data_IF_422238913437
#
_entry.id   IF_422238913437
#
_cell.length_a   1.000
_cell.length_b   1.000
_cell.length_c   1.000
_cell.angle_alpha   90.00
_cell.angle_beta   90.00
_cell.angle_gamma   90.00
#
_symmetry.space_group_name_H-M   'P 1'
#
loop_
_entity.id
_entity.type
_entity.pdbx_description
1 polymer ?
#
# COMPACT_ATOMS: atom_id res chain seq x y z
N UNK A 1 9.69 3.68 11.82
CA UNK A 1 10.15 5.47 11.13
C UNK A 1 10.26 5.37 10.19
N UNK A 2 9.41 6.08 9.64
CA UNK A 2 8.79 7.54 8.78
C UNK A 2 10.43 8.54 7.98
N UNK A 3 9.94 8.79 6.69
CA UNK A 3 10.57 9.42 6.08
C UNK A 3 9.92 9.74 4.60
N UNK A 4 10.12 10.67 4.06
CA UNK A 4 9.97 11.33 2.50
C UNK A 4 11.16 11.63 2.10
N UNK A 5 12.29 10.78 1.83
CA UNK A 5 13.51 10.57 0.85
C UNK A 5 13.18 11.50 -0.79
N UNK A 6 12.55 11.38 -1.20
CA UNK A 6 12.27 11.91 -2.63
C UNK A 6 12.77 12.82 -2.91
N UNK A 7 11.79 13.69 -1.85
CA UNK A 7 12.00 15.52 -1.64
C UNK A 7 13.67 15.78 -1.31
N UNK A 8 14.83 15.43 -1.43
CA UNK A 8 16.13 15.62 -0.87
C UNK A 8 16.82 15.74 -2.27
N UNK A 9 17.53 16.81 -1.77
CA UNK A 9 18.09 17.72 -2.97
C UNK A 9 19.29 16.83 -4.16
N UNK A 10 19.84 15.55 -3.66
CA UNK A 10 21.04 14.98 -4.49
C UNK A 10 20.25 13.42 -4.05
N UNK A 11 21.02 12.27 -5.15
CA UNK A 11 20.63 10.80 -4.74
C UNK A 11 21.16 10.65 -3.32
N UNK A 12 22.72 10.99 -3.62
CA UNK A 12 23.15 10.79 -2.25
C UNK A 12 22.43 11.15 -0.69
N UNK A 13 21.82 12.24 -0.99
CA UNK A 13 21.05 12.42 0.28
C UNK A 13 19.94 11.61 0.59
N UNK A 14 19.13 11.45 -0.58
CA UNK A 14 18.10 10.71 -1.00
C UNK A 14 18.51 8.70 -0.22
N UNK A 15 19.81 8.67 -0.45
CA UNK A 15 20.36 7.07 0.01
C UNK A 15 20.61 7.29 1.81
N UNK A 16 21.12 8.35 2.09
CA UNK A 16 21.53 8.79 3.03
C UNK A 16 20.44 9.12 4.15
N UNK A 17 18.96 9.50 3.97
CA UNK A 17 18.10 9.52 4.34
C UNK A 17 17.20 8.11 5.00
N UNK A 18 17.62 7.02 3.64
CA UNK A 18 17.08 5.94 3.75
C UNK A 18 17.66 5.09 4.70
N UNK A 19 19.22 5.12 4.67
CA UNK A 19 19.92 4.23 5.27
C UNK A 19 19.54 5.01 7.11
N UNK A 20 19.65 6.03 6.94
CA UNK A 20 19.23 6.59 8.66
C UNK A 20 18.15 6.38 9.32
N UNK A 21 17.23 6.13 8.48
CA UNK A 21 16.33 6.05 9.24
C UNK A 21 15.64 4.39 9.26
N UNK A 22 16.30 3.50 8.14
CA UNK A 22 16.13 2.09 8.42
C UNK A 22 17.40 1.68 9.41
N UNK A 23 18.62 2.25 9.62
CA UNK A 23 19.57 2.05 10.78
C UNK A 23 18.63 2.80 12.14
N UNK A 24 18.07 3.60 12.28
CA UNK A 24 16.92 3.68 13.14
C UNK A 24 15.79 2.84 13.63
N UNK A 25 15.57 2.57 12.82
CA UNK A 25 14.07 0.96 12.69
C UNK A 25 14.84 0.44 13.47
N UNK A 26 15.79 -0.35 12.67
CA UNK A 26 16.66 -1.75 13.22
C UNK A 26 16.82 -1.69 14.40
N UNK A 27 17.49 -0.60 15.07
CA UNK A 27 18.11 -0.19 16.15
C UNK A 27 16.97 -0.23 17.20
N UNK A 28 15.78 0.39 16.94
CA UNK A 28 14.88 0.49 17.78
C UNK A 28 13.69 -0.93 17.72
N UNK A 29 14.34 -2.11 16.75
CA UNK A 29 13.24 -3.02 17.02
C UNK A 29 11.87 -2.37 16.07
N UNK A 30 11.86 -1.76 15.37
CA UNK A 30 10.60 -1.15 14.28
C UNK A 30 10.96 -1.20 13.07
N UNK A 31 9.74 -1.55 12.82
CA UNK A 31 9.17 -1.45 11.13
C UNK A 31 9.37 0.31 10.30
N UNK A 32 9.92 0.45 9.33
CA UNK A 32 10.49 1.07 8.32
C UNK A 32 9.09 1.42 7.48
N UNK A 33 8.79 3.04 7.00
CA UNK A 33 7.37 3.39 6.37
C UNK A 33 8.05 4.48 5.70
N UNK A 34 8.19 4.86 4.50
CA UNK A 34 8.40 5.95 3.61
C UNK A 34 7.89 6.18 2.35
N UNK A 35 7.23 7.77 2.17
CA UNK A 35 6.73 8.05 0.98
C UNK A 35 8.11 8.46 0.16
N UNK A 36 7.87 7.31 -1.18
CA UNK A 36 9.08 6.95 -2.26
C UNK A 36 8.82 7.63 -3.13
N UNK A 37 9.51 8.25 -4.05
CA UNK A 37 9.29 8.30 -5.63
C UNK A 37 7.63 9.15 -5.93
N UNK A 38 7.53 9.53 -5.35
CA UNK A 38 6.00 10.31 -5.53
C UNK A 38 5.96 11.27 -6.48
N UNK A 39 6.50 10.90 -7.65
CA UNK A 39 6.00 11.79 -8.66
C UNK A 39 6.50 10.76 -10.10
N UNK A 40 5.88 11.29 -11.51
CA UNK A 40 5.67 10.63 -12.64
C UNK A 40 7.06 10.78 -12.96
N UNK A 41 8.49 10.82 -12.53
CA UNK A 41 9.73 10.90 -13.22
C UNK A 41 10.43 9.70 -13.07
N UNK A 42 10.54 9.03 -13.97
CA UNK A 42 11.38 7.43 -13.79
C UNK A 42 12.61 7.64 -13.51
N UNK A 43 13.22 9.35 -13.33
CA UNK A 43 14.68 9.33 -12.63
C UNK A 43 14.81 9.06 -10.96
N UNK A 44 13.64 9.09 -10.55
CA UNK A 44 13.81 8.46 -8.92
C UNK A 44 13.92 7.11 -8.85
N UNK A 45 14.57 6.68 -7.19
CA UNK A 45 15.07 5.32 -7.41
C UNK A 45 14.90 5.27 -5.74
N UNK A 46 13.91 6.10 -4.75
CA UNK A 46 14.01 6.13 -3.56
C UNK A 46 13.21 4.31 -2.96
N UNK A 47 12.43 4.04 -3.86
CA UNK A 47 11.74 2.57 -3.60
C UNK A 47 12.55 1.29 -3.83
N UNK A 48 13.87 1.45 -4.41
CA UNK A 48 14.51 0.78 -4.49
C UNK A 48 15.87 1.02 -3.24
N UNK A 49 16.60 2.13 -2.97
CA UNK A 49 17.01 2.83 -2.08
C UNK A 49 16.89 2.06 -0.98
N UNK A 50 15.19 2.35 -0.17
CA UNK A 50 14.27 1.48 0.53
C UNK A 50 14.66 0.17 0.59
N UNK A 51 14.23 -0.76 -0.59
CA UNK A 51 14.72 -1.86 -0.53
C UNK A 51 15.96 -2.69 0.08
N UNK A 52 17.09 -2.12 -0.78
CA UNK A 52 18.35 -2.48 -0.32
C UNK A 52 19.04 -1.92 0.70
N UNK A 53 18.23 -1.19 1.60
CA UNK A 53 18.43 -0.82 3.12
C UNK A 53 17.92 -1.66 3.97
N UNK A 54 16.50 -2.07 3.46
CA UNK A 54 16.01 -2.71 4.50
C UNK A 54 16.94 -4.45 4.27
N UNK A 55 17.44 -4.82 3.30
CA UNK A 55 18.19 -6.02 3.28
C UNK A 55 19.79 -5.47 4.22
N UNK A 56 20.31 -4.62 3.91
CA UNK A 56 21.53 -3.99 4.54
C UNK A 56 21.15 -4.02 6.19
N UNK A 57 20.20 -3.47 6.55
CA UNK A 57 19.73 -3.43 7.90
C UNK A 57 19.03 -4.04 8.57
N UNK A 58 18.53 -5.56 8.09
CA UNK A 58 18.21 -6.39 8.44
C UNK A 58 16.47 -6.15 8.93
N UNK A 59 15.99 -5.89 7.76
CA UNK A 59 14.42 -5.47 7.93
C UNK A 59 13.51 -6.22 6.70
N UNK A 60 13.84 -7.09 6.51
CA UNK A 60 13.50 -7.84 5.48
C UNK A 60 12.14 -8.35 6.36
N UNK A 61 10.86 -8.18 5.57
CA UNK A 61 9.76 -8.20 6.03
C UNK A 61 8.76 -6.62 6.86
N UNK A 62 9.79 -5.86 6.66
CA UNK A 62 8.96 -4.94 7.63
C UNK A 62 9.31 -3.73 7.32
N UNK A 63 9.72 -3.72 6.01
CA UNK A 63 9.16 -2.22 4.95
C UNK A 63 7.96 -1.99 4.39
N UNK A 64 7.46 -0.61 4.67
CA UNK A 64 6.37 -0.17 3.09
C UNK A 64 7.09 1.20 2.73
N UNK A 65 6.98 0.98 1.29
CA UNK A 65 6.89 1.86 0.66
C UNK A 65 5.50 2.77 0.03
N UNK A 66 5.53 3.71 0.36
CA UNK A 66 3.86 4.37 0.22
C UNK A 66 4.21 5.32 -1.23
N UNK A 67 2.82 5.50 -1.86
CA UNK A 67 2.84 5.96 -3.20
C UNK A 67 3.80 5.03 -4.34
N UNK A 68 5.09 5.32 -4.54
CA UNK A 68 6.19 4.34 -5.49
C UNK A 68 5.41 4.82 -6.82
N UNK A 69 5.05 6.17 -7.00
CA UNK A 69 4.78 6.66 -8.36
C UNK A 69 5.48 6.34 -9.58
N UNK A 70 6.31 6.45 -9.41
CA UNK A 70 7.99 6.89 -10.53
C UNK A 70 8.10 5.00 -11.02
N UNK A 71 7.48 4.06 -10.57
CA UNK A 71 7.43 2.95 -10.46
C UNK A 71 6.53 2.42 -11.88
N UNK A 72 5.48 3.35 -12.38
CA UNK A 72 4.72 3.27 -13.17
C UNK A 72 5.04 3.67 -14.22
N UNK A 73 6.07 4.29 -14.05
CA UNK A 73 6.98 5.04 -15.60
C UNK A 73 7.99 4.61 -15.74
N UNK A 74 8.49 3.65 -14.89
CA UNK A 74 9.84 2.54 -15.66
C UNK A 74 9.33 1.87 -16.69
N UNK A 75 10.57 1.39 -17.75
CA UNK A 75 10.21 0.47 -18.87
C UNK A 75 9.90 -0.86 -17.69
N UNK A 76 9.84 -2.29 -18.37
CA UNK A 76 9.00 -2.90 -18.14
C UNK A 76 10.48 -4.20 -17.49
N UNK A 77 11.21 -3.91 -17.84
CA UNK A 77 12.63 -5.24 -17.09
C UNK A 77 12.76 -4.12 -15.69
N UNK A 78 12.66 -2.91 -15.68
CA UNK A 78 12.94 -2.52 -14.07
C UNK A 78 12.12 -1.93 -13.81
N UNK A 79 10.63 -2.42 -14.23
CA UNK A 79 9.29 -2.61 -12.73
C UNK A 79 9.91 -3.82 -12.30
N UNK A 80 9.65 -4.90 -13.53
CA UNK A 80 10.19 -6.21 -12.92
C UNK A 80 11.52 -6.72 -11.80
N UNK A 81 12.26 -6.08 -12.18
CA UNK A 81 13.85 -5.76 -11.46
C UNK A 81 13.74 -5.64 -10.01
N UNK A 82 12.75 -4.18 -9.78
CA UNK A 82 12.50 -3.51 -8.65
C UNK A 82 11.23 -4.89 -7.67
N UNK A 83 10.30 -4.98 -8.35
CA UNK A 83 9.45 -5.85 -7.95
C UNK A 83 9.82 -7.42 -7.10
N UNK A 84 10.47 -7.81 -7.94
CA UNK A 84 11.33 -9.07 -7.33
C UNK A 84 12.44 -8.63 -6.44
N UNK A 85 12.97 -7.74 -6.03
CA UNK A 85 13.82 -6.91 -5.35
C UNK A 85 12.97 -6.60 -3.97
N UNK A 86 11.72 -6.07 -4.21
CA UNK A 86 10.46 -6.06 -3.46
C UNK A 86 10.10 -6.96 -2.51
N UNK A 87 9.84 -8.02 -3.03
CA UNK A 87 9.58 -9.70 -2.61
C UNK A 87 10.40 -10.27 -2.05
N UNK A 88 11.89 -10.47 -2.70
CA UNK A 88 12.98 -10.71 -1.88
C UNK A 88 12.86 -10.42 -0.38
N UNK A 89 12.82 -9.20 -0.37
CA UNK A 89 12.78 -8.50 1.01
C UNK A 89 11.65 -8.19 1.60
N UNK A 90 10.58 -8.73 0.80
CA UNK A 90 9.45 -8.26 1.79
C UNK A 90 9.29 -6.85 2.12
N UNK A 91 9.39 -6.14 0.96
CA UNK A 91 8.66 -4.75 1.15
C UNK A 91 7.27 -4.76 0.38
N UNK A 92 6.69 -3.90 1.85
CA UNK A 92 5.09 -3.82 0.95
C UNK A 92 4.89 -3.10 0.53
N UNK A 93 3.98 -2.42 -0.51
CA UNK A 93 3.52 -1.50 -1.63
C UNK A 93 2.01 -0.69 -1.22
N UNK A 94 2.20 0.45 -0.85
CA UNK A 94 1.03 1.47 -0.65
C UNK A 94 0.93 2.39 -2.13
N UNK A 95 -0.09 1.83 -2.68
CA UNK A 95 -0.76 2.64 -4.06
C UNK A 95 -2.28 4.25 -3.22
N UNK A 96 -2.23 4.41 -3.86
CA UNK A 96 -3.66 5.74 -3.35
C UNK A 96 -3.72 6.56 -4.70
N UNK A 97 -4.29 6.06 -5.69
CA UNK A 97 -4.25 6.57 -7.09
C UNK A 97 -5.38 7.57 -7.15
N UNK A 98 -6.12 8.11 -6.33
CA UNK A 98 -6.55 9.35 -6.32
C UNK A 98 -6.21 10.39 -6.12
N UNK A 99 -5.11 10.12 -5.27
CA UNK A 99 -4.15 11.55 -5.08
C UNK A 99 -3.24 12.36 -5.55
N UNK A 100 -2.87 11.47 -6.83
CA UNK A 100 -2.08 11.76 -8.30
C UNK A 100 -2.23 11.52 -9.87
N UNK A 101 -1.71 11.81 -10.69
CA UNK A 101 -2.12 11.50 -11.81
C UNK A 101 -1.41 10.46 -12.27
N UNK A 102 -0.79 9.68 -11.64
CA UNK A 102 0.12 8.33 -11.93
C UNK A 102 0.02 7.74 -10.56
N UNK A 103 -0.23 6.31 -10.95
CA UNK A 103 0.04 5.05 -9.64
C UNK A 103 1.14 4.13 -9.78
N UNK A 104 1.60 3.57 -8.77
CA UNK A 104 1.98 2.33 -8.83
C UNK A 104 1.23 1.16 -10.18
N UNK A 105 1.90 0.17 -10.77
CA UNK A 105 1.24 -0.80 -11.60
C UNK A 105 1.16 -1.89 -10.42
N UNK A 106 -0.19 -1.31 -9.82
CA UNK A 106 -1.02 -2.41 -8.96
C UNK A 106 -1.08 -3.97 -9.64
N UNK A 107 -1.41 -4.36 -10.29
CA UNK A 107 -1.59 -5.23 -10.95
C UNK A 107 0.13 -6.11 -11.01
N UNK A 108 0.73 -5.20 -12.16
CA UNK A 108 1.85 -6.30 -12.25
C UNK A 108 2.51 -6.73 -11.08
N UNK A 109 2.59 -5.84 -9.70
CA UNK A 109 2.99 -5.57 -8.54
C UNK A 109 2.35 -7.04 -7.91
N UNK A 110 1.38 -7.07 -7.85
CA UNK A 110 0.30 -8.46 -7.68
C UNK A 110 0.67 -9.39 -7.99
N UNK A 111 0.98 -9.91 -8.96
CA UNK A 111 1.24 -11.00 -10.07
C UNK A 111 2.53 -11.82 -9.79
N UNK A 112 3.73 -10.58 -9.51
CA UNK A 112 4.92 -10.59 -9.01
C UNK A 112 4.76 -10.97 -7.54
N UNK A 113 4.00 -11.40 -6.74
CA UNK A 113 3.79 -11.79 -5.27
C UNK A 113 4.32 -10.45 -4.68
N UNK A 114 4.31 -9.29 -4.54
CA UNK A 114 4.50 -8.30 -3.92
C UNK A 114 3.42 -7.65 -3.14
N UNK A 115 3.30 -7.80 -1.80
CA UNK A 115 1.74 -7.75 -1.04
C UNK A 115 1.63 -5.83 -1.38
N UNK A 116 0.35 -5.55 -2.12
CA UNK A 116 0.26 -4.16 -2.20
C UNK A 116 -1.18 -3.98 -0.97
N UNK A 117 -1.51 -2.87 -0.77
CA UNK A 117 -2.56 -1.78 -0.43
C UNK A 117 -2.62 -0.90 -1.14
N UNK A 118 -4.33 -0.84 -0.90
CA UNK A 118 -4.67 0.85 -1.41
C UNK A 118 -4.81 1.53 -0.36
N UNK A 119 -4.31 2.95 -0.30
CA UNK A 119 -4.59 3.86 0.86
C UNK A 119 -5.52 5.01 0.78
N UNK A 120 -6.01 5.60 1.62
CA UNK A 120 -6.65 6.50 1.39
C UNK A 120 -5.98 8.15 1.79
N UNK A 121 -4.55 8.37 2.26
CA UNK A 121 -3.57 9.13 2.02
C UNK A 121 -4.18 10.18 3.16
N UNK A 122 -4.70 11.43 2.25
CA UNK A 122 -4.86 12.49 3.52
C UNK A 122 -6.89 12.96 3.16
N UNK A 123 -7.02 13.49 4.01
CA UNK A 123 -8.46 13.87 4.35
C UNK A 123 -8.43 15.34 4.49
N UNK A 124 -9.21 16.08 3.51
CA UNK A 124 -9.59 17.31 3.50
C UNK A 124 -8.75 18.17 4.20
N UNK A 125 -7.29 17.82 3.56
CA UNK A 125 -6.13 19.18 3.87
C UNK A 125 -5.38 19.78 3.09
N UNK A 126 -4.31 20.13 2.84
CA UNK A 126 -3.43 21.06 2.34
C UNK A 126 -3.10 20.17 0.50
N UNK A 127 -3.15 18.58 1.05
CA UNK A 127 -2.97 18.11 -0.07
C UNK A 127 -3.65 17.64 -1.32
N UNK A 128 -5.17 17.28 -0.24
CA UNK A 128 -6.31 16.59 -1.10
C UNK A 128 -6.82 16.88 -0.59
N UNK A 129 -8.04 17.52 -0.92
CA UNK A 129 -9.24 18.34 -0.19
C UNK A 129 -10.71 17.05 -0.30
N UNK A 130 -10.49 15.64 -0.63
CA UNK A 130 -11.57 15.13 -0.12
C UNK A 130 -11.17 13.67 0.96
N UNK A 131 -11.77 13.01 0.93
CA UNK A 131 -11.48 11.99 1.85
C UNK A 131 -12.88 11.80 3.02
N UNK A 132 -13.30 10.44 3.05
CA UNK A 132 -14.64 10.23 4.05
C UNK A 132 -13.99 8.89 5.15
N UNK A 133 -13.06 8.74 5.04
CA UNK A 133 -12.63 7.36 6.21
C UNK A 133 -13.57 6.26 5.30
N UNK A 134 -13.60 6.13 3.89
CA UNK A 134 -14.44 4.88 3.59
C UNK A 134 -13.05 4.51 2.30
N UNK A 135 -12.94 3.26 3.27
CA UNK A 135 -11.90 2.29 2.31
C UNK A 135 -12.62 1.58 0.49
N UNK A 136 -13.71 1.42 1.03
CA UNK A 136 -14.32 1.13 -0.08
C UNK A 136 -14.79 2.29 -1.48
N UNK A 137 -14.83 3.16 -1.06
CA UNK A 137 -14.66 4.49 -2.10
C UNK A 137 -13.24 4.30 -2.38
N UNK A 138 -11.75 4.31 -1.89
CA UNK A 138 -10.78 4.32 -2.36
C UNK A 138 -10.39 3.31 -3.19
N UNK A 139 -11.00 2.03 -3.22
CA UNK A 139 -10.96 1.12 -3.89
C UNK A 139 -12.01 0.98 -5.18
N UNK A 140 -13.36 1.98 -5.14
CA UNK A 140 -13.94 2.03 -6.55
C UNK A 140 -13.39 3.25 -6.94
N UNK A 141 -12.55 4.39 -6.66
CA UNK A 141 -11.36 4.68 -7.07
C UNK A 141 -10.44 4.28 -8.31
N UNK A 142 -9.74 3.85 -7.40
CA UNK A 142 -8.52 2.75 -7.94
C UNK A 142 -9.10 1.60 -9.03
N UNK A 143 -10.12 1.39 -8.67
CA UNK A 143 -10.98 0.64 -10.12
C UNK A 143 -11.23 1.46 -11.52
N UNK A 144 -11.05 2.52 -11.53
CA UNK A 144 -11.62 3.74 -12.75
C UNK A 144 -9.84 4.27 -13.12
N UNK A 145 -8.81 4.63 -11.79
CA UNK A 145 -7.86 4.82 -12.39
C UNK A 145 -6.93 3.90 -12.90
N UNK A 146 -6.90 2.45 -12.33
CA UNK A 146 -5.95 1.23 -12.65
C UNK A 146 -6.69 0.68 -14.06
N UNK A 147 -7.49 0.94 -14.28
CA UNK A 147 -8.26 -0.18 -15.23
C UNK A 147 -8.93 -1.01 -14.65
N UNK A 148 -8.98 -1.35 -13.58
CA UNK A 148 -9.38 -2.55 -12.80
C UNK A 148 -11.11 -2.81 -12.52
N UNK A 149 -11.79 -3.24 -13.52
CA UNK A 149 -13.27 -3.31 -13.64
C UNK A 149 -13.61 -4.78 -14.26
N UNK A 150 -12.92 -5.79 -14.43
CA UNK A 150 -13.40 -7.21 -14.07
C UNK A 150 -14.19 -7.71 -12.89
N UNK A 151 -14.63 -8.81 -12.88
CA UNK A 151 -15.02 -9.48 -11.60
C UNK A 151 -13.81 -9.93 -10.42
N UNK A 152 -12.25 -10.73 -11.21
CA UNK A 152 -11.43 -11.05 -10.63
C UNK A 152 -10.91 -9.60 -10.34
N UNK A 153 -10.98 -8.51 -10.49
CA UNK A 153 -10.30 -7.37 -10.30
C UNK A 153 -10.79 -6.65 -9.71
N UNK A 154 -12.13 -7.05 -9.03
CA UNK A 154 -13.34 -6.04 -8.51
C UNK A 154 -12.90 -6.72 -6.97
N UNK A 155 -12.72 -8.22 -6.93
CA UNK A 155 -12.59 -9.37 -5.77
C UNK A 155 -10.77 -8.64 -5.44
N UNK A 156 -10.04 -8.68 -6.18
CA UNK A 156 -8.56 -8.07 -5.76
C UNK A 156 -8.83 -6.34 -5.14
N UNK A 157 -9.34 -5.65 -5.75
CA UNK A 157 -9.53 -4.48 -5.03
C UNK A 157 -9.73 -4.43 -3.40
N UNK A 158 -11.14 -5.15 -3.43
CA UNK A 158 -11.21 -5.31 -1.71
C UNK A 158 -10.35 -6.11 -0.98
N UNK A 159 -9.58 -7.32 -1.79
CA UNK A 159 -8.53 -7.70 -1.19
C UNK A 159 -7.27 -6.24 -0.82
N UNK A 160 -7.38 -5.82 -1.71
CA UNK A 160 -5.88 -4.21 -1.30
C UNK A 160 -6.41 -3.67 -0.28
N UNK A 161 -8.23 -3.85 0.18
CA UNK A 161 -8.11 -2.94 1.19
C UNK A 161 -8.16 -3.99 2.67
N UNK A 162 -7.81 -4.66 2.10
CA UNK A 162 -8.45 -5.76 3.59
C UNK A 162 -6.64 -6.95 3.87
N UNK A 163 -6.66 -7.99 2.87
CA UNK A 163 -6.53 -8.97 3.01
C UNK A 163 -4.62 -8.42 2.77
N UNK A 164 -4.77 -7.82 1.70
CA UNK A 164 -2.95 -7.38 1.56
C UNK A 164 -2.65 -6.60 2.30
N UNK A 165 -3.72 -5.19 2.41
CA UNK A 165 -3.19 -4.26 3.21
C UNK A 165 -2.67 -4.64 4.43
N UNK A 166 -3.70 -5.46 5.24
CA UNK A 166 -3.09 -6.39 6.50
C UNK A 166 -1.76 -7.04 6.17
N UNK A 167 -1.42 -7.54 5.40
CA UNK A 167 0.00 -8.43 4.70
C UNK A 167 1.14 -7.05 4.98
N UNK A 168 0.43 -6.03 4.21
CA UNK A 168 1.40 -4.77 3.90
C UNK A 168 2.00 -4.12 5.55
N UNK A 169 0.92 -3.98 6.00
CA UNK A 169 0.67 -3.48 7.94
C UNK A 169 1.99 -4.57 8.90
N UNK A 170 1.94 -5.85 8.17
CA UNK A 170 2.66 -7.03 9.07
C UNK A 170 1.61 -7.34 10.17
N UNK A 171 0.25 -7.81 9.81
CA UNK A 171 -1.05 -7.98 10.93
C UNK A 171 -0.86 -9.68 11.19
N UNK A 172 -0.14 -10.33 11.99
CA UNK A 172 -0.73 -11.66 12.41
C UNK A 172 -2.23 -11.77 12.74
N UNK A 173 -2.38 -12.85 12.04
CA UNK A 173 -3.27 -13.77 11.84
C UNK A 173 -4.94 -13.18 11.63
N UNK A 174 -4.75 -12.06 10.98
CA UNK A 174 -5.69 -11.36 10.42
C UNK A 174 -6.82 -11.98 9.45
N UNK A 175 -8.19 -12.17 8.99
CA UNK A 175 -8.99 -12.45 7.90
C UNK A 175 -10.01 -13.74 8.99
N UNK A 176 -11.12 -13.46 8.08
CA UNK A 176 -12.17 -14.79 8.10
C UNK A 176 -11.83 -15.83 8.26
N UNK A 177 -11.58 -16.89 9.35
CA UNK A 177 -11.18 -17.93 9.75
C UNK A 177 -11.83 -18.37 10.51
N UNK A 178 -12.33 -20.18 10.75
CA UNK A 178 -11.93 -20.99 11.80
C UNK A 178 -11.22 -20.73 12.89
N UNK A 179 -11.08 -20.46 14.38
CA UNK A 179 -10.13 -19.97 15.45
C UNK A 179 -9.65 -18.20 15.08
N UNK A 180 -9.99 -17.79 13.77
CA UNK A 180 -9.76 -16.34 14.18
C UNK A 180 -10.04 -15.29 14.59
N UNK A 181 -9.43 -13.89 14.51
CA UNK A 181 -10.33 -13.19 15.37
C UNK A 181 -11.61 -12.53 15.33
N UNK A 182 -12.96 -12.26 16.09
CA UNK A 182 -14.25 -12.17 16.13
C UNK A 182 -14.41 -10.68 15.56
N UNK A 183 -14.00 -10.09 14.34
CA UNK A 183 -13.09 -9.19 13.83
C UNK A 183 -13.82 -9.11 12.31
N UNK A 184 -14.83 -8.53 12.00
CA UNK A 184 -15.66 -8.32 10.79
C UNK A 184 -16.61 -7.16 10.51
N UNK A 185 -16.78 -6.70 8.99
CA UNK A 185 -17.97 -5.82 8.64
C UNK A 185 -18.86 -6.40 8.20
N UNK A 186 -20.44 -6.44 8.74
CA UNK A 186 -21.84 -6.93 7.71
C UNK A 186 -22.14 -5.66 6.68
N UNK A 187 -21.95 -5.81 5.32
CA UNK A 187 -22.38 -4.73 4.40
C UNK A 187 -23.64 -5.36 4.14
N UNK A 188 -24.36 -4.63 3.43
CA UNK A 188 -25.56 -4.80 2.35
C UNK A 188 -25.73 -4.82 1.38
N UNK A 189 -24.90 -6.33 1.20
CA UNK A 189 -24.25 -6.58 -0.70
C UNK A 189 -24.19 -8.04 -0.48
N UNK A 190 -24.33 -8.59 -1.89
CA UNK A 190 -23.90 -10.23 -1.66
C UNK A 190 -23.13 -10.18 -2.94
N UNK A 191 -22.83 -9.28 -3.76
CA UNK A 191 -21.89 -9.15 -4.91
C UNK A 191 -20.68 -8.41 -4.35
N UNK A 192 -19.50 -8.57 -5.26
CA UNK A 192 -18.38 -7.67 -5.39
C UNK A 192 -18.87 -6.49 -5.47
N UNK A 193 -18.72 -6.59 -6.87
CA UNK A 193 -19.54 -4.92 -7.41
C UNK A 193 -20.34 -4.20 -6.61
N UNK A 194 -21.78 -4.73 -5.95
CA UNK A 194 -22.25 -4.25 -5.41
C UNK A 194 -21.74 -3.45 -4.11
N UNK A 195 -21.04 -4.11 -3.50
CA UNK A 195 -20.24 -3.50 -2.37
C UNK A 195 -19.48 -2.58 -2.75
N UNK A 196 -18.70 -2.28 -4.02
CA UNK A 196 -17.67 -1.17 -4.30
C UNK A 196 -18.74 -0.64 -5.02
N UNK A 197 -19.71 -0.31 -6.03
CA UNK A 197 -20.65 0.53 -6.84
C UNK A 197 -20.74 1.30 -5.29
N UNK A 198 -21.44 0.81 -4.53
CA UNK A 198 -22.61 1.66 -3.52
C UNK A 198 -21.27 2.33 -2.11
N UNK A 199 -20.43 1.37 -1.99
CA UNK A 199 -19.10 1.46 -0.83
C UNK A 199 -19.94 2.37 0.28
N UNK A 200 -21.28 1.91 0.43
CA UNK A 200 -21.76 2.07 1.73
C UNK A 200 -21.21 1.99 2.91
N UNK A 201 -21.35 2.29 4.11
CA UNK A 201 -20.42 2.33 5.65
C UNK A 201 -21.92 0.36 6.11
N UNK A 202 -20.60 -0.13 6.31
CA UNK A 202 -21.20 -1.49 7.05
C UNK A 202 -22.39 -1.60 8.08
N UNK A 203 -22.98 -2.08 7.85
CA UNK A 203 -24.53 -2.50 8.62
C UNK A 203 -24.11 -2.59 10.13
N UNK A 204 -23.48 -3.29 10.16
CA UNK A 204 -22.87 -3.82 11.27
C UNK A 204 -21.32 -3.74 11.83
N UNK A 205 -20.81 -3.48 12.57
CA UNK A 205 -19.29 -3.45 13.20
C UNK A 205 -19.24 -4.54 14.34
N UNK A 206 -18.25 -5.21 14.61
CA UNK A 206 -17.62 -6.29 15.29
C UNK A 206 -16.72 -6.56 15.67
N UNK A 207 -15.58 -6.52 16.52
CA UNK A 207 -14.46 -6.48 17.28
C UNK A 207 -14.27 -7.02 18.34
N UNK A 208 -13.62 -7.94 18.34
CA UNK A 208 -13.23 -9.04 19.33
C UNK A 208 -14.46 -9.76 19.78
N UNK A 209 -15.70 -9.96 19.45
CA UNK A 209 -16.77 -10.73 19.10
C UNK A 209 -17.77 -9.62 19.62
N UNK A 210 -17.66 -8.51 19.87
CA UNK A 210 -19.05 -7.28 20.57
C UNK A 210 -19.62 -6.23 19.27
N UNK A 211 -20.79 -6.09 19.15
CA UNK A 211 -21.47 -5.24 18.21
C UNK A 211 -20.86 -3.97 18.46
N UNK A 212 -20.39 -3.12 17.36
CA UNK A 212 -20.28 -1.59 17.72
C UNK A 212 -20.88 -0.42 17.49
N UNK A 213 -21.50 -1.00 16.32
CA UNK A 213 -22.47 -0.17 15.57
C UNK A 213 -23.33 -1.36 14.73
#
# INVERSE_FOLDING_TARGET
VGGIPWIEATPADQEAHVDWACALAARLGRRVAMLTDDAPDPAYETTRMLAEAMRRHGLEGRGVACHARAVGHYDAERQDALLDLAREVGLGLVSDPHTGSVALPVERAVERGVAVALGQDDVEDAYYPFGRHNLLEVAFLAAHLLDMRSAPQQELLVDLVTTSAARVLGLDGYGLRVGGPADLLVHDATRTVDLLAHHAPPRVVIRAGHVLS
#
